data_IF_435024067184
#
_entry.id   IF_435024067184
#
_cell.length_a   1.000
_cell.length_b   1.000
_cell.length_c   1.000
_cell.angle_alpha   90.00
_cell.angle_beta   90.00
_cell.angle_gamma   90.00
#
_symmetry.space_group_name_H-M   'P 1'
#
loop_
_entity.id
_entity.type
_entity.pdbx_description
1 polymer ?
#
# COMPACT_ATOMS: atom_id res chain seq x y z
N UNK A 1 -56.85 -11.33 -24.61
CA UNK A 1 -56.20 -11.56 -23.15
C UNK A 1 -55.12 -10.90 -23.34
N UNK A 2 -54.48 -9.78 -22.81
CA UNK A 2 -53.28 -8.93 -23.72
C UNK A 2 -52.43 -9.43 -22.16
N UNK A 3 -51.32 -10.00 -22.03
CA UNK A 3 -50.63 -10.17 -21.28
C UNK A 3 -48.98 -9.56 -21.69
N UNK A 4 -49.05 -8.20 -20.54
CA UNK A 4 -47.38 -7.81 -20.58
C UNK A 4 -47.01 -8.05 -19.31
N UNK A 5 -45.61 -7.45 -19.62
CA UNK A 5 -44.27 -7.62 -18.41
C UNK A 5 -43.16 -8.82 -19.02
N UNK A 6 -41.95 -8.47 -18.92
CA UNK A 6 -40.94 -7.36 -18.48
C UNK A 6 -39.73 -7.48 -18.58
N UNK A 7 -38.93 -6.48 -19.66
CA UNK A 7 -37.82 -6.43 -19.71
C UNK A 7 -36.75 -6.47 -19.18
N UNK A 8 -36.17 -7.52 -18.86
CA UNK A 8 -35.21 -7.86 -17.90
C UNK A 8 -33.71 -6.92 -17.93
N UNK A 9 -33.62 -6.01 -17.33
CA UNK A 9 -31.91 -5.19 -17.68
C UNK A 9 -31.02 -5.89 -17.50
N UNK A 10 -30.25 -6.91 -17.73
CA UNK A 10 -29.11 -7.82 -17.79
C UNK A 10 -28.11 -6.78 -17.28
N UNK A 11 -28.16 -5.99 -16.32
CA UNK A 11 -26.91 -5.50 -15.78
C UNK A 11 -25.68 -6.55 -15.61
N UNK A 12 -24.91 -5.91 -16.28
CA UNK A 12 -23.63 -6.35 -16.72
C UNK A 12 -22.56 -6.22 -15.54
N UNK A 13 -22.79 -6.69 -14.31
CA UNK A 13 -21.84 -6.00 -13.68
C UNK A 13 -20.28 -6.48 -13.74
N UNK A 14 -19.37 -5.81 -14.72
CA UNK A 14 -18.21 -5.55 -14.86
C UNK A 14 -17.48 -6.22 -13.73
N UNK A 15 -16.89 -7.37 -13.32
CA UNK A 15 -16.17 -7.70 -12.45
C UNK A 15 -14.89 -7.39 -12.42
N UNK A 16 -14.92 -5.97 -11.73
CA UNK A 16 -13.49 -5.53 -11.13
C UNK A 16 -12.35 -6.65 -11.35
N UNK A 17 -11.58 -6.61 -11.81
CA UNK A 17 -10.19 -7.48 -11.69
C UNK A 17 -10.32 -7.43 -10.23
N UNK A 18 -9.63 -8.62 -9.51
CA UNK A 18 -9.49 -8.29 -8.12
C UNK A 18 -7.47 -8.02 -8.43
N UNK A 19 -7.25 -6.78 -7.74
CA UNK A 19 -6.52 -6.23 -7.82
C UNK A 19 -5.39 -6.86 -6.75
N UNK A 20 -4.58 -8.32 -7.13
CA UNK A 20 -3.89 -8.92 -6.38
C UNK A 20 -2.78 -7.78 -5.30
N UNK A 21 -3.46 -7.79 -4.16
CA UNK A 21 -3.19 -7.51 -2.72
C UNK A 21 -1.59 -7.72 -3.18
N UNK A 22 -0.74 -7.11 -3.35
CA UNK A 22 1.39 -7.30 -3.24
C UNK A 22 0.75 -7.63 -2.08
N UNK A 23 1.45 -8.90 -1.22
CA UNK A 23 1.80 -9.04 -0.03
C UNK A 23 3.26 -8.68 0.60
N UNK A 24 3.26 -7.73 0.41
CA UNK A 24 4.82 -7.61 0.69
C UNK A 24 5.04 -7.69 1.78
N UNK A 25 4.20 -8.01 3.11
CA UNK A 25 4.41 -8.28 4.34
C UNK A 25 5.02 -9.72 4.08
N UNK A 26 4.93 -10.49 2.70
CA UNK A 26 5.46 -11.82 2.49
C UNK A 26 6.62 -12.15 1.61
N UNK A 27 7.24 -10.89 1.64
CA UNK A 27 8.39 -10.96 0.84
C UNK A 27 9.57 -11.09 1.38
N UNK A 28 9.36 -10.33 2.43
CA UNK A 28 10.43 -10.49 3.92
C UNK A 28 10.19 -10.99 5.13
N UNK A 29 11.88 -11.63 5.60
CA UNK A 29 11.15 -12.48 6.71
C UNK A 29 11.59 -11.54 7.93
N UNK A 30 11.11 -11.99 8.71
CA UNK A 30 10.74 -11.16 10.30
C UNK A 30 12.02 -9.88 10.94
N UNK A 31 13.13 -10.84 10.25
CA UNK A 31 14.18 -9.91 10.67
C UNK A 31 14.59 -9.24 9.72
N UNK A 32 14.37 -8.84 8.77
CA UNK A 32 14.36 -7.83 7.88
C UNK A 32 13.69 -6.98 7.87
N UNK A 33 12.08 -7.18 8.31
CA UNK A 33 11.02 -6.46 8.69
C UNK A 33 11.66 -5.64 10.10
N UNK A 34 12.34 -6.13 10.59
CA UNK A 34 13.38 -5.26 12.12
C UNK A 34 14.58 -4.42 11.52
N UNK A 35 15.00 -5.21 10.87
CA UNK A 35 15.96 -4.01 10.33
C UNK A 35 15.92 -2.57 9.37
N UNK A 36 14.56 -3.42 8.86
CA UNK A 36 14.04 -2.03 7.71
C UNK A 36 13.73 -1.09 9.04
N UNK A 37 12.82 -1.41 9.66
CA UNK A 37 12.14 -0.37 11.18
C UNK A 37 13.34 0.44 11.64
N UNK A 38 14.42 -0.52 12.15
CA UNK A 38 15.23 0.10 12.43
C UNK A 38 16.16 1.09 11.77
N UNK A 39 16.90 0.93 10.57
CA UNK A 39 17.35 1.63 9.61
C UNK A 39 16.37 2.91 9.54
N UNK A 40 15.09 2.86 9.23
CA UNK A 40 14.39 3.94 9.37
C UNK A 40 14.09 4.39 10.21
N UNK A 41 13.96 4.23 11.63
CA UNK A 41 13.96 5.39 12.68
C UNK A 41 15.25 6.21 12.66
N UNK A 42 16.54 5.62 12.34
CA UNK A 42 17.83 6.19 12.24
C UNK A 42 17.68 7.20 11.10
N UNK A 43 17.04 6.88 10.22
CA UNK A 43 16.97 8.03 9.35
C UNK A 43 16.14 9.12 9.53
N UNK A 44 14.70 8.78 9.99
CA UNK A 44 13.55 9.76 10.07
C UNK A 44 13.64 10.41 11.77
N UNK A 45 14.47 11.66 11.18
CA UNK A 45 14.95 12.33 12.57
C UNK A 45 14.00 13.00 13.38
N UNK A 46 12.79 13.57 12.35
CA UNK A 46 11.41 14.17 13.26
C UNK A 46 10.09 13.12 13.35
N UNK A 47 10.51 11.99 13.44
CA UNK A 47 9.57 10.71 13.64
C UNK A 47 8.08 11.02 13.13
N UNK A 48 8.24 11.66 12.05
CA UNK A 48 6.87 12.05 10.82
C UNK A 48 6.00 11.06 10.67
N UNK A 49 6.91 9.63 10.49
CA UNK A 49 6.62 8.90 9.86
C UNK A 49 7.12 8.34 8.70
N UNK A 50 7.67 9.45 7.38
CA UNK A 50 8.50 9.94 6.71
C UNK A 50 10.02 10.24 6.59
N UNK A 51 11.24 9.84 5.35
CA UNK A 51 12.10 9.91 5.12
C UNK A 51 11.51 11.14 3.75
N UNK A 52 12.29 12.60 4.33
CA UNK A 52 12.49 14.04 3.47
C UNK A 52 13.39 14.01 3.12
N UNK A 53 13.59 15.12 2.53
CA UNK A 53 15.14 15.82 2.30
C UNK A 53 15.96 16.53 3.14
N UNK A 54 15.18 16.54 3.85
CA UNK A 54 16.20 17.19 5.59
C UNK A 54 16.55 15.98 5.96
N UNK A 55 15.53 15.04 6.44
CA UNK A 55 16.15 13.99 7.17
C UNK A 55 17.28 13.12 6.57
N UNK A 56 17.71 12.69 5.36
CA UNK A 56 18.83 12.74 4.42
C UNK A 56 19.64 13.53 4.74
N UNK A 57 20.07 14.64 4.67
CA UNK A 57 20.81 15.73 4.61
C UNK A 57 21.39 15.91 5.80
N UNK A 58 20.55 15.48 7.06
CA UNK A 58 20.71 15.68 8.57
C UNK A 58 21.74 14.37 8.59
N UNK A 59 21.10 13.51 8.19
CA UNK A 59 21.78 11.94 8.39
C UNK A 59 22.97 11.72 7.79
N UNK A 60 23.45 12.32 6.35
CA UNK A 60 24.86 12.61 5.63
C UNK A 60 25.43 13.47 6.39
N UNK A 61 25.30 14.63 7.41
CA UNK A 61 25.68 15.90 7.93
C UNK A 61 26.51 15.34 9.25
N UNK A 62 25.86 14.26 9.65
CA UNK A 62 26.09 13.39 10.85
C UNK A 62 27.07 12.75 11.18
N UNK A 63 27.82 11.72 9.33
CA UNK A 63 28.44 11.32 9.02
C UNK A 63 30.42 12.08 9.19
#
# INVERSE_FOLDING_TARGET
MSARKTAGRRATTKKRAQRATSNVFAMFDQAQIAEFKEAFNMIDHNHDGFIDKEDLHDMLASL
#
